data_IF_293779742865
#
_entry.id   IF_293779742865
#
_cell.length_a   1.000
_cell.length_b   1.000
_cell.length_c   1.000
_cell.angle_alpha   90.00
_cell.angle_beta   90.00
_cell.angle_gamma   90.00
#
_symmetry.space_group_name_H-M   'P 1'
#
loop_
_entity.id
_entity.type
_entity.pdbx_description
1 polymer ?
#
# COMPACT_ATOMS: atom_id res chain seq x y z
N UNK A 1 1.87 7.37 -14.59
CA UNK A 1 1.94 9.39 -14.48
C UNK A 1 2.38 9.63 -16.13
N UNK A 2 1.78 10.83 -16.89
CA UNK A 2 2.16 11.50 -17.90
C UNK A 2 2.84 12.41 -17.34
N UNK A 3 3.97 12.64 -18.05
CA UNK A 3 5.35 13.63 -17.86
C UNK A 3 4.55 15.16 -18.81
N UNK A 4 4.85 16.35 -18.36
CA UNK A 4 5.37 17.37 -19.54
C UNK A 4 5.75 17.29 -20.77
N UNK A 5 6.49 16.29 -21.15
CA UNK A 5 7.26 16.19 -22.71
C UNK A 5 6.27 14.73 -23.37
N UNK A 6 5.06 14.41 -23.09
CA UNK A 6 3.96 13.59 -23.22
C UNK A 6 4.53 12.46 -22.75
N UNK A 7 5.82 11.81 -22.07
CA UNK A 7 5.99 10.30 -21.83
C UNK A 7 5.08 9.80 -21.05
N UNK A 8 5.01 8.62 -20.87
CA UNK A 8 4.09 7.55 -19.43
C UNK A 8 4.89 6.86 -18.69
N UNK A 9 5.15 7.08 -17.45
CA UNK A 9 5.77 6.45 -16.77
C UNK A 9 4.92 5.33 -15.82
N UNK A 10 5.21 4.30 -15.74
CA UNK A 10 4.24 3.36 -14.98
C UNK A 10 5.33 2.73 -13.90
N UNK A 11 4.71 1.99 -13.09
CA UNK A 11 5.50 1.55 -11.96
C UNK A 11 5.98 2.42 -10.99
N UNK A 12 5.40 2.41 -9.36
CA UNK A 12 6.31 3.25 -8.31
C UNK A 12 7.41 3.49 -7.92
N UNK A 13 8.08 2.53 -8.65
CA UNK A 13 9.49 2.76 -8.06
C UNK A 13 10.35 3.03 -9.32
N UNK A 14 9.66 2.94 -10.75
CA UNK A 14 10.26 3.34 -11.72
C UNK A 14 9.77 4.98 -12.06
N UNK A 15 8.61 5.81 -11.35
CA UNK A 15 8.44 7.12 -11.28
C UNK A 15 9.60 7.69 -10.26
N UNK A 16 9.53 7.06 -9.14
CA UNK A 16 10.58 7.36 -8.15
C UNK A 16 12.21 7.65 -8.36
N UNK A 17 12.59 6.60 -9.17
CA UNK A 17 14.15 6.60 -9.48
C UNK A 17 13.95 7.72 -10.77
N UNK A 18 12.96 8.14 -11.34
CA UNK A 18 12.73 9.08 -12.43
C UNK A 18 12.61 10.42 -11.95
N UNK A 19 12.41 10.59 -11.12
CA UNK A 19 11.74 11.83 -10.54
C UNK A 19 13.30 12.56 -9.60
N UNK A 20 13.76 11.32 -8.86
CA UNK A 20 14.87 11.37 -8.09
C UNK A 20 16.05 12.09 -8.93
N UNK A 21 16.29 11.47 -10.74
CA UNK A 21 17.09 12.37 -11.54
C UNK A 21 16.96 13.44 -11.70
N UNK A 22 15.43 14.09 -11.87
CA UNK A 22 15.24 15.61 -12.59
C UNK A 22 15.10 16.23 -11.33
N UNK A 23 14.92 15.95 -9.96
CA UNK A 23 14.92 16.99 -8.74
C UNK A 23 15.67 16.39 -7.53
N UNK A 24 16.83 16.71 -7.79
CA UNK A 24 17.80 16.06 -6.83
C UNK A 24 18.05 17.30 -5.42
N UNK A 25 17.04 18.23 -5.58
CA UNK A 25 17.37 19.45 -4.31
C UNK A 25 16.54 18.78 -2.82
N UNK A 26 15.49 17.33 -3.35
CA UNK A 26 15.09 16.74 -2.10
C UNK A 26 14.66 15.95 -1.81
N UNK A 27 16.03 15.11 -2.65
CA UNK A 27 15.72 13.55 -2.42
C UNK A 27 15.37 12.79 -1.53
N UNK A 28 14.67 11.62 -2.01
CA UNK A 28 14.00 10.48 -1.17
C UNK A 28 15.45 9.57 -0.53
N UNK A 29 16.10 9.55 -1.30
CA UNK A 29 17.21 8.48 -1.42
C UNK A 29 18.28 8.89 0.00
N UNK A 30 18.69 8.43 0.92
CA UNK A 30 19.72 8.52 1.86
C UNK A 30 21.14 8.62 1.57
N UNK A 31 21.71 9.45 1.88
CA UNK A 31 23.18 10.15 1.42
C UNK A 31 24.51 9.04 1.47
N UNK A 32 23.62 8.35 3.12
CA UNK A 32 24.88 6.88 3.88
C UNK A 32 24.57 5.92 3.15
N UNK A 33 25.66 4.65 3.41
CA UNK A 33 25.41 3.74 2.25
C UNK A 33 24.50 2.93 3.40
N UNK A 34 24.78 2.87 4.75
CA UNK A 34 24.01 2.25 5.64
C UNK A 34 22.04 2.60 5.77
N UNK A 35 22.38 4.03 5.39
CA UNK A 35 20.39 4.49 5.86
C UNK A 35 20.13 4.02 4.32
N UNK A 36 20.75 4.22 3.15
CA UNK A 36 20.20 3.39 1.63
C UNK A 36 20.08 2.31 2.12
N UNK A 37 21.00 1.38 1.98
CA UNK A 37 20.46 0.09 2.44
C UNK A 37 19.47 -0.24 3.39
N UNK A 38 19.20 0.34 4.55
CA UNK A 38 18.29 0.10 5.35
C UNK A 38 16.91 0.79 4.17
N UNK A 39 16.69 2.03 3.93
CA UNK A 39 15.75 2.17 3.08
C UNK A 39 15.06 1.40 2.05
N UNK A 40 16.13 0.78 1.40
CA UNK A 40 15.70 0.17 0.31
C UNK A 40 15.54 -1.26 1.23
N UNK A 41 15.33 -2.03 1.99
CA UNK A 41 14.88 -3.48 2.49
C UNK A 41 13.24 -3.03 3.10
N UNK A 42 13.53 -1.82 3.72
CA UNK A 42 12.06 -1.57 3.80
C UNK A 42 10.91 -0.92 2.60
N UNK A 43 11.71 -0.71 1.68
CA UNK A 43 10.48 -0.31 0.42
C UNK A 43 10.32 -1.75 0.24
N UNK A 44 11.51 -3.05 0.04
CA UNK A 44 11.38 -4.46 -0.27
C UNK A 44 10.62 -5.10 0.35
N UNK A 45 10.38 -5.07 1.78
CA UNK A 45 10.08 -5.40 2.50
C UNK A 45 7.91 -4.69 2.93
N UNK A 46 7.86 -3.93 2.62
CA UNK A 46 6.68 -3.43 2.56
C UNK A 46 5.37 -4.21 0.88
N UNK A 47 6.61 -3.58 0.05
CA UNK A 47 5.95 -4.23 -1.24
C UNK A 47 5.87 -5.78 -1.54
N UNK A 48 6.69 -6.37 -0.91
CA UNK A 48 6.25 -7.72 -0.91
C UNK A 48 6.08 -8.82 0.39
N UNK A 49 5.91 -8.34 1.60
CA UNK A 49 5.52 -8.89 2.52
C UNK A 49 4.13 -7.66 3.39
N UNK A 50 4.20 -6.60 3.16
CA UNK A 50 3.03 -6.26 3.91
C UNK A 50 1.85 -6.14 3.01
N UNK A 51 1.88 -6.35 1.81
CA UNK A 51 0.98 -6.47 0.86
C UNK A 51 0.07 -7.85 0.91
N UNK A 52 0.41 -8.62 2.23
CA UNK A 52 0.12 -9.72 2.70
C UNK A 52 -0.96 -9.41 3.30
N UNK A 53 -0.58 -8.87 4.73
CA UNK A 53 -1.66 -8.41 5.83
C UNK A 53 -2.74 -7.74 4.66
N UNK A 54 -1.98 -6.36 4.18
CA UNK A 54 -2.99 -5.58 3.65
C UNK A 54 -4.23 -6.04 2.32
N UNK A 55 -3.52 -6.97 1.89
CA UNK A 55 -4.71 -7.98 1.32
C UNK A 55 -5.95 -8.78 1.84
N UNK A 56 -5.45 -9.94 2.91
CA UNK A 56 -6.06 -10.43 4.01
C UNK A 56 -7.01 -9.51 4.04
N UNK A 57 -6.85 -7.94 5.24
CA UNK A 57 -7.92 -7.45 5.62
C UNK A 57 -8.71 -6.67 5.10
N UNK A 58 -8.39 -6.46 3.55
CA UNK A 58 -9.07 -5.77 2.76
C UNK A 58 -10.14 -6.78 2.00
N UNK A 59 -9.79 -8.19 1.52
CA UNK A 59 -10.51 -9.16 1.30
C UNK A 59 -11.23 -10.24 1.77
N UNK A 60 -10.81 -10.68 2.97
CA UNK A 60 -11.27 -11.58 3.83
C UNK A 60 -12.23 -11.20 5.04
N UNK A 61 -11.91 -9.74 5.56
CA UNK A 61 -13.20 -9.46 6.60
C UNK A 61 -14.46 -8.71 5.74
N UNK A 62 -15.33 -8.21 6.09
CA UNK A 62 -16.64 -7.78 5.84
C UNK A 62 -16.40 -5.97 5.44
N UNK A 63 -15.43 -6.00 5.02
CA UNK A 63 -15.33 -4.51 3.94
C UNK A 63 -15.49 -4.45 2.87
N UNK A 64 -16.43 -5.36 2.00
CA UNK A 64 -16.90 -5.44 0.86
C UNK A 64 -17.88 -4.17 0.46
N UNK A 65 -18.87 -3.72 1.14
CA UNK A 65 -19.39 -2.67 0.35
C UNK A 65 -18.95 -1.37 0.04
N UNK A 66 -17.71 -1.08 1.03
CA UNK A 66 -17.31 0.23 1.00
C UNK A 66 -15.98 0.01 -0.47
N UNK A 67 -15.56 -0.97 -0.47
CA UNK A 67 -14.40 -1.59 -1.74
C UNK A 67 -15.34 -1.63 -2.81
N UNK A 68 -16.61 -2.24 -3.42
CA UNK A 68 -17.08 -2.39 -4.01
C UNK A 68 -17.41 -0.74 -4.89
N UNK A 69 -17.86 -0.10 -3.88
CA UNK A 69 -18.42 1.41 -4.15
C UNK A 69 -17.17 1.90 -4.59
N UNK A 70 -16.23 2.12 -3.88
CA UNK A 70 -14.73 2.62 -4.33
C UNK A 70 -14.27 2.42 -6.01
N UNK A 71 -14.06 0.83 -5.96
CA UNK A 71 -13.84 0.64 -7.25
C UNK A 71 -15.06 0.90 -8.70
N UNK A 72 -16.49 1.05 -8.10
CA UNK A 72 -17.01 1.69 -9.11
C UNK A 72 -16.37 3.07 -9.12
N UNK A 73 -16.33 3.54 -8.12
CA UNK A 73 -15.93 5.15 -8.72
C UNK A 73 -15.00 5.13 -9.45
N UNK A 74 -13.91 4.43 -9.37
CA UNK A 74 -12.39 4.52 -10.47
C UNK A 74 -12.97 4.36 -11.80
N UNK A 75 -13.34 3.24 -12.03
CA UNK A 75 -13.77 2.56 -13.25
C UNK A 75 -14.91 3.32 -13.78
N UNK A 76 -16.02 4.23 -13.65
CA UNK A 76 -16.79 4.24 -13.99
C UNK A 76 -17.35 5.83 -13.43
N UNK A 77 -16.59 6.85 -12.95
CA UNK A 77 -16.80 7.54 -12.29
C UNK A 77 -18.06 9.04 -13.17
N UNK A 78 -18.60 8.69 -14.01
CA UNK A 78 -19.47 9.12 -14.54
C UNK A 78 -20.71 8.62 -15.02
N UNK A 79 -21.11 7.55 -14.19
CA UNK A 79 -22.00 6.54 -14.46
C UNK A 79 -22.73 6.99 -12.98
N UNK A 80 -24.45 6.35 -13.19
CA UNK A 80 -25.07 6.43 -12.42
C UNK A 80 -24.24 5.02 -10.98
N UNK A 81 -24.96 5.61 -9.83
CA UNK A 81 -24.56 4.85 -8.45
C UNK A 81 -24.39 3.13 -8.85
N UNK A 82 -25.96 2.74 -9.14
CA UNK A 82 -26.06 1.19 -9.24
C UNK A 82 -25.64 0.23 -10.52
N UNK A 83 -24.85 0.82 -11.07
CA UNK A 83 -23.63 0.78 -12.16
C UNK A 83 -22.67 0.74 -11.53
N UNK A 84 -22.17 1.66 -11.08
CA UNK A 84 -21.04 1.41 -10.11
C UNK A 84 -20.91 0.31 -9.41
N UNK A 85 -21.61 0.06 -8.42
CA UNK A 85 -21.88 -0.94 -7.56
C UNK A 85 -21.38 -2.41 -8.32
N UNK A 86 -22.38 -2.41 -9.25
CA UNK A 86 -22.35 -3.64 -10.19
C UNK A 86 -21.29 -3.93 -10.85
N UNK A 87 -20.55 -2.91 -11.13
CA UNK A 87 -19.41 -3.11 -12.09
C UNK A 87 -18.30 -3.61 -10.91
N UNK A 88 -17.93 -2.41 -9.25
CA UNK A 88 -16.76 -2.30 -8.45
C UNK A 88 -17.21 -4.07 -8.05
N UNK A 89 -18.24 -4.49 -7.67
CA UNK A 89 -18.35 -5.56 -6.95
C UNK A 89 -18.23 -6.79 -8.20
N UNK A 90 -18.04 -7.00 -9.68
CA UNK A 90 -17.52 -7.64 -10.49
C UNK A 90 -15.98 -7.74 -10.24
N UNK A 91 -15.71 -6.58 -10.51
CA UNK A 91 -13.78 -6.53 -10.72
C UNK A 91 -13.34 -6.71 -9.12
N UNK A 92 -14.43 -6.17 -8.25
CA UNK A 92 -13.66 -6.95 -6.37
C UNK A 92 -13.45 -8.09 -6.93
N UNK A 93 -14.90 -8.78 -7.02
CA UNK A 93 -14.46 -10.40 -7.01
C UNK A 93 -13.53 -11.26 -7.57
N UNK A 94 -12.78 -10.16 -8.93
CA UNK A 94 -12.05 -11.09 -9.40
C UNK A 94 -10.42 -10.63 -8.54
N UNK A 95 -10.36 -9.50 -7.66
CA UNK A 95 -9.41 -9.49 -7.15
C UNK A 95 -8.73 -10.14 -5.91
N UNK A 96 -10.67 -10.59 -4.99
CA UNK A 96 -10.77 -11.20 -3.92
C UNK A 96 -10.02 -12.96 -4.57
N UNK A 97 -10.24 -13.36 -5.47
CA UNK A 97 -9.21 -14.20 -6.21
C UNK A 97 -8.12 -14.67 -6.32
N UNK A 98 -7.69 -13.32 -6.32
CA UNK A 98 -6.38 -13.42 -6.45
C UNK A 98 -5.30 -13.81 -4.81
N UNK A 99 -6.11 -13.32 -3.78
CA UNK A 99 -5.89 -13.60 -2.34
C UNK A 99 -4.86 -14.62 -2.03
N UNK A 100 -5.52 -15.68 -2.13
CA UNK A 100 -5.03 -17.56 -2.32
C UNK A 100 -3.62 -17.48 -3.35
N UNK A 101 -3.40 -16.74 -4.18
CA UNK A 101 -1.44 -16.47 -4.67
C UNK A 101 -0.98 -15.88 -3.76
N UNK A 102 -1.38 -15.22 -3.17
CA UNK A 102 -0.67 -14.82 -1.91
C UNK A 102 -0.12 -15.35 -0.79
N UNK A 103 -0.80 -16.82 -0.66
CA UNK A 103 -0.45 -17.51 0.41
C UNK A 103 -1.54 -17.14 1.30
N UNK A 104 -2.75 -16.57 1.61
CA UNK A 104 -3.80 -16.41 2.44
C UNK A 104 -4.50 -17.20 2.21
N UNK A 105 -4.47 -17.97 3.37
CA UNK A 105 -5.83 -18.87 3.45
C UNK A 105 -6.52 -18.91 4.66
N UNK A 106 -7.35 -19.63 4.91
CA UNK A 106 -7.64 -20.24 6.31
C UNK A 106 -6.93 -20.65 7.23
N UNK A 107 -5.99 -21.66 6.88
CA UNK A 107 -4.79 -22.04 7.65
C UNK A 107 -3.57 -21.33 8.18
N UNK A 108 -3.29 -20.34 6.93
CA UNK A 108 -2.38 -19.26 7.58
C UNK A 108 -2.65 -17.69 8.06
N UNK A 109 -4.33 -17.50 7.78
CA UNK A 109 -4.90 -16.51 8.15
C UNK A 109 -4.33 -16.06 10.15
N UNK A 110 -4.71 -16.66 10.56
CA UNK A 110 -3.77 -16.65 11.97
C UNK A 110 -2.86 -15.98 12.51
N UNK A 111 -1.91 -17.04 11.99
CA UNK A 111 -0.40 -16.56 11.86
C UNK A 111 -0.06 -15.19 11.27
N UNK A 112 -0.98 -14.58 10.19
CA UNK A 112 -0.64 -13.01 9.18
C UNK A 112 -1.06 -12.34 10.26
N UNK A 113 -2.47 -12.52 11.01
CA UNK A 113 -2.80 -11.62 11.83
C UNK A 113 -1.77 -11.88 13.23
N UNK A 114 -1.97 -12.30 14.16
CA UNK A 114 -0.59 -12.31 14.65
C UNK A 114 0.83 -11.39 14.68
N UNK A 115 1.55 -12.20 13.18
CA UNK A 115 2.44 -11.54 12.99
C UNK A 115 1.88 -9.99 12.53
N UNK A 116 0.88 -9.65 12.27
CA UNK A 116 1.02 -8.12 11.65
C UNK A 116 0.42 -7.37 13.21
N UNK A 117 -0.61 -8.44 13.79
CA UNK A 117 -1.22 -6.81 15.54
C UNK A 117 -0.06 -6.91 16.06
N UNK A 118 0.34 -8.24 16.57
CA UNK A 118 1.67 -8.48 17.87
C UNK A 118 2.90 -8.02 17.64
N UNK A 119 3.13 -7.99 16.31
CA UNK A 119 4.83 -7.81 15.72
C UNK A 119 4.95 -6.57 15.40
N UNK A 120 4.49 -6.40 13.75
CA UNK A 120 4.65 -5.25 13.39
C UNK A 120 4.14 -3.90 13.55
N UNK A 121 2.64 -4.07 13.89
CA UNK A 121 2.11 -2.99 14.60
C UNK A 121 2.90 -2.17 15.52
N UNK A 122 3.22 -3.03 16.42
CA UNK A 122 3.70 -2.31 18.00
C UNK A 122 5.20 -1.92 17.91
N UNK A 123 6.04 -2.24 16.64
CA UNK A 123 7.30 -1.86 16.47
C UNK A 123 7.05 -0.68 15.35
N UNK A 124 6.13 -0.82 14.32
CA UNK A 124 5.99 0.64 13.95
C UNK A 124 5.33 1.34 14.83
N UNK A 125 4.27 1.31 15.50
CA UNK A 125 3.56 2.68 16.80
C UNK A 125 4.67 3.11 17.72
N UNK A 126 5.72 2.39 18.11
CA UNK A 126 6.85 2.32 18.86
C UNK A 126 7.77 3.40 18.07
N UNK A 127 8.14 3.33 16.90
CA UNK A 127 8.98 3.91 16.21
C UNK A 127 8.73 5.35 15.96
N UNK A 128 7.59 5.06 15.69
CA UNK A 128 7.13 6.43 14.83
C UNK A 128 6.49 7.67 16.50
N UNK A 129 6.27 6.59 17.57
CA UNK A 129 6.17 7.82 18.83
C UNK A 129 7.70 8.42 19.02
N UNK A 130 8.71 7.86 18.71
CA UNK A 130 9.92 8.94 18.49
C UNK A 130 10.81 9.39 17.45
N UNK A 131 10.04 8.74 16.37
CA UNK A 131 10.78 9.18 14.70
C UNK A 131 9.85 9.87 14.27
N UNK A 132 9.80 11.03 13.24
CA UNK A 132 8.69 10.99 11.95
C UNK A 132 8.86 10.29 11.49
N UNK A 133 10.21 9.63 10.73
CA UNK A 133 10.24 9.02 9.68
C UNK A 133 11.14 7.25 9.90
N UNK A 134 10.85 6.46 9.25
CA UNK A 134 11.99 5.43 9.58
C UNK A 134 13.32 5.80 9.88
N UNK A 135 14.00 6.47 9.09
CA UNK A 135 15.27 6.82 9.25
C UNK A 135 15.47 8.24 10.04
N UNK A 136 14.56 8.57 10.73
CA UNK A 136 14.82 10.25 11.63
C UNK A 136 13.66 11.48 11.05
N UNK A 137 14.19 12.60 10.66
CA UNK A 137 13.45 13.53 10.51
C UNK A 137 13.13 13.87 8.87
N UNK A 138 13.57 13.11 7.74
CA UNK A 138 12.52 12.95 6.51
C UNK A 138 12.31 11.79 6.22
N UNK A 139 11.57 11.77 5.22
CA UNK A 139 10.99 10.46 4.65
C UNK A 139 12.00 9.84 3.74
N UNK A 140 12.24 8.61 3.31
CA UNK A 140 12.86 7.64 2.65
C UNK A 140 12.22 7.03 1.99
N UNK A 141 12.79 6.39 0.64
CA UNK A 141 12.13 5.55 0.14
C UNK A 141 10.88 4.42 0.49
N UNK A 142 11.67 3.59 1.88
CA UNK A 142 10.63 3.02 2.55
C UNK A 142 9.74 3.34 3.49
N UNK A 143 9.77 4.97 3.53
CA UNK A 143 8.79 5.73 3.86
C UNK A 143 7.15 5.96 2.67
N UNK A 144 8.00 5.80 1.85
CA UNK A 144 6.83 5.81 0.55
C UNK A 144 6.24 4.03 -0.01
N UNK A 145 6.92 3.59 0.19
CA UNK A 145 6.49 1.53 0.22
C UNK A 145 5.75 1.43 1.77
N UNK A 146 5.47 2.47 2.76
CA UNK A 146 4.86 1.74 3.85
C UNK A 146 2.79 2.51 3.40
N UNK A 147 3.25 3.21 2.41
CA UNK A 147 1.76 4.25 2.42
C UNK A 147 1.26 3.44 1.65
N UNK A 148 1.36 2.45 0.57
CA UNK A 148 0.66 1.40 -0.26
C UNK A 148 -0.29 0.12 1.05
N UNK A 149 0.59 -0.42 1.84
CA UNK A 149 -0.13 -1.34 2.47
C UNK A 149 -0.76 -0.66 4.21
N UNK A 150 0.13 0.15 4.71
CA UNK A 150 -0.79 0.83 5.65
C UNK A 150 -2.07 2.08 5.53
N UNK A 151 -1.55 2.85 4.48
CA UNK A 151 -2.68 3.86 4.35
C UNK A 151 -3.51 3.79 3.43
N UNK A 152 -3.58 2.74 2.21
CA UNK A 152 -4.45 2.84 1.17
C UNK A 152 -5.24 1.35 1.57
N UNK A 153 -4.68 0.60 2.48
CA UNK A 153 -5.36 -0.90 2.14
C UNK A 153 -6.08 -1.26 3.70
N UNK A 154 -5.13 -0.80 4.89
CA UNK A 154 -5.27 -0.76 5.60
C UNK A 154 -6.01 -0.12 6.95
N UNK A 155 -6.09 1.86 7.00
CA UNK A 155 -6.45 2.55 7.28
C UNK A 155 -7.79 3.19 6.77
N UNK A 156 -8.06 2.98 5.21
CA UNK A 156 -8.94 3.69 4.29
C UNK A 156 -10.03 2.65 4.26
N UNK A 157 -9.68 1.11 4.49
CA UNK A 157 -10.37 -0.01 4.35
C UNK A 157 -11.18 -0.63 5.46
N UNK A 158 -9.92 -0.29 6.76
CA UNK A 158 -10.87 -0.89 8.24
C UNK A 158 -11.42 0.57 9.06
N UNK A 159 -11.15 1.74 8.71
CA UNK A 159 -11.59 2.90 9.52
C UNK A 159 -12.60 3.66 9.36
N UNK A 160 -12.78 3.27 7.62
CA UNK A 160 -13.74 4.47 7.00
C UNK A 160 -15.11 3.50 6.99
N UNK A 161 -15.20 2.47 7.16
CA UNK A 161 -16.54 1.43 7.49
C UNK A 161 -17.19 1.76 8.55
N UNK A 162 -18.40 2.62 8.95
CA UNK A 162 -19.18 2.58 9.94
C UNK A 162 -19.65 2.04 10.80
#
# INVERSE_FOLDING_TARGET
MKTPEDEYLQDTAQIIDTLEQHHPQRSVTPTTPKQKLVSYLFETWDDEWLVIPAMHYRWNKDNFPFIYEEFGKVIAPNMPGFIRAFIGKKIGAKFKGFVPMLGIADKSIPAIEDWYENHVLPLLDKHFAEHDYLLGSKPSLGDFGLMGPLYAHLYVTLLTVP
#
